data_IF_206612299750
#
_entry.id   IF_206612299750
#
_cell.length_a   1.000
_cell.length_b   1.000
_cell.length_c   1.000
_cell.angle_alpha   90.00
_cell.angle_beta   90.00
_cell.angle_gamma   90.00
#
_symmetry.space_group_name_H-M   'P 1'
#
loop_
_entity.id
_entity.type
_entity.pdbx_description
1 polymer ?
#
# COMPACT_ATOMS: atom_id res chain seq x y z
N UNK A 1 -2.72 73.36 48.63
CA UNK A 1 -1.68 73.15 47.20
C UNK A 1 -1.44 71.28 46.94
N UNK A 2 -1.65 70.78 45.91
CA UNK A 2 -1.16 69.74 45.84
C UNK A 2 -0.70 69.20 44.12
N UNK A 3 0.38 69.20 44.07
CA UNK A 3 1.18 69.14 43.08
C UNK A 3 1.04 67.79 42.86
N UNK A 4 0.47 66.96 41.92
CA UNK A 4 0.58 65.58 41.39
C UNK A 4 1.38 65.42 40.09
N UNK A 5 2.31 64.44 41.03
CA UNK A 5 3.52 63.92 39.98
C UNK A 5 3.41 62.74 38.72
N UNK A 6 3.47 63.07 37.49
CA UNK A 6 3.10 62.06 36.70
C UNK A 6 4.71 61.55 36.21
N UNK A 7 4.34 60.09 36.28
CA UNK A 7 4.97 59.06 36.64
C UNK A 7 4.86 58.43 34.76
N UNK A 8 5.86 58.77 34.02
CA UNK A 8 6.25 58.21 32.98
C UNK A 8 6.53 56.81 32.90
N UNK A 9 6.22 55.90 32.55
CA UNK A 9 6.46 54.14 31.92
C UNK A 9 6.74 54.01 30.90
N UNK A 10 7.97 54.31 30.33
CA UNK A 10 8.26 53.75 29.28
C UNK A 10 8.20 52.32 28.81
N UNK A 11 7.51 51.39 28.35
CA UNK A 11 7.16 50.03 27.89
C UNK A 11 8.54 50.23 26.42
N UNK A 12 9.58 49.16 27.03
CA UNK A 12 10.60 48.66 26.12
C UNK A 12 10.33 47.63 25.64
N UNK A 13 9.35 47.61 24.05
CA UNK A 13 8.83 46.21 23.41
C UNK A 13 10.25 46.18 22.72
N UNK A 14 10.84 44.45 23.03
CA UNK A 14 11.30 44.08 22.37
C UNK A 14 10.88 42.77 21.83
N UNK A 15 11.15 42.89 20.60
CA UNK A 15 11.08 42.28 19.31
C UNK A 15 12.22 40.73 19.91
N UNK A 16 11.87 39.89 20.14
CA UNK A 16 11.92 38.25 19.63
C UNK A 16 12.12 38.02 18.40
N UNK A 17 13.04 38.12 17.38
CA UNK A 17 12.88 37.45 16.67
C UNK A 17 13.10 35.79 16.59
N UNK A 18 12.17 35.24 16.57
CA UNK A 18 12.26 33.36 16.17
C UNK A 18 13.17 33.05 15.01
N UNK A 19 14.28 32.67 15.37
CA UNK A 19 15.05 32.08 14.34
C UNK A 19 14.54 30.69 13.77
N UNK A 20 14.38 30.48 12.83
CA UNK A 20 13.14 28.66 12.82
C UNK A 20 14.57 28.38 12.94
N UNK A 21 14.29 27.01 13.89
CA UNK A 21 15.72 25.90 14.73
C UNK A 21 15.40 25.04 13.48
N UNK A 22 16.31 25.02 12.85
CA UNK A 22 17.06 23.93 11.87
C UNK A 22 17.01 22.37 13.17
N UNK A 23 16.13 21.78 12.25
CA UNK A 23 15.95 19.94 12.61
C UNK A 23 17.55 19.61 12.70
N UNK A 24 18.17 18.80 13.52
CA UNK A 24 19.68 17.80 13.15
C UNK A 24 18.91 16.85 12.63
N UNK A 25 19.90 16.71 11.41
CA UNK A 25 19.77 15.41 10.59
C UNK A 25 19.67 14.22 11.03
N UNK A 26 19.77 13.79 12.72
CA UNK A 26 19.87 12.71 13.45
C UNK A 26 18.25 12.24 13.51
N UNK A 27 17.28 12.70 12.79
CA UNK A 27 15.96 12.06 13.83
C UNK A 27 15.28 11.50 12.34
N UNK A 28 16.00 11.14 11.14
CA UNK A 28 15.64 10.67 10.26
C UNK A 28 15.80 8.79 10.35
N UNK A 29 16.66 8.21 11.11
CA UNK A 29 17.02 6.96 11.20
C UNK A 29 17.34 6.27 12.37
N UNK A 30 16.07 6.33 13.20
CA UNK A 30 15.16 5.36 14.85
C UNK A 30 14.00 4.63 14.45
N UNK A 31 13.70 4.15 13.46
CA UNK A 31 12.45 3.21 13.29
C UNK A 31 12.59 1.84 12.64
N UNK A 32 13.43 1.19 13.38
CA UNK A 32 14.03 0.14 12.66
C UNK A 32 14.44 -0.93 13.63
N UNK A 33 13.50 -1.05 14.98
CA UNK A 33 13.48 -1.81 16.12
C UNK A 33 12.41 -2.41 16.76
N UNK A 34 11.38 -2.87 16.10
CA UNK A 34 10.62 -3.89 16.89
C UNK A 34 10.09 -4.62 15.77
N UNK A 35 10.14 -5.61 16.06
CA UNK A 35 10.25 -7.31 15.43
C UNK A 35 10.02 -6.61 13.73
N UNK A 36 11.23 -7.05 13.23
CA UNK A 36 11.38 -7.04 11.47
C UNK A 36 10.64 -7.63 11.00
N UNK A 37 10.15 -7.20 10.51
CA UNK A 37 8.82 -8.69 9.51
C UNK A 37 9.82 -9.43 9.00
N UNK A 38 9.25 -10.50 8.87
CA UNK A 38 9.74 -11.93 7.83
C UNK A 38 10.50 -11.24 6.75
N UNK A 39 9.17 -10.95 5.82
CA UNK A 39 9.55 -10.76 4.58
C UNK A 39 10.17 -9.75 4.05
N UNK A 40 10.86 -8.43 5.09
CA UNK A 40 11.48 -7.36 4.58
C UNK A 40 13.36 -8.05 5.33
N UNK A 41 13.94 -8.60 3.74
CA UNK A 41 15.02 -9.62 4.10
C UNK A 41 16.01 -8.15 3.08
N UNK A 42 16.47 -7.37 2.56
CA UNK A 42 17.20 -6.30 2.20
C UNK A 42 17.26 -5.07 3.06
N UNK A 43 18.15 -4.14 2.60
CA UNK A 43 18.47 -3.21 3.59
C UNK A 43 18.07 -1.96 2.56
N UNK A 44 17.50 -1.81 1.68
CA UNK A 44 16.86 -0.82 0.69
C UNK A 44 16.05 -0.10 1.60
N UNK A 45 15.54 1.31 2.00
CA UNK A 45 14.81 2.41 2.52
C UNK A 45 13.55 2.03 1.97
N UNK A 46 12.19 1.59 2.33
CA UNK A 46 11.05 1.59 2.00
C UNK A 46 10.58 3.10 2.09
N UNK A 47 9.78 3.24 1.02
CA UNK A 47 8.91 4.29 0.64
C UNK A 47 8.28 4.54 2.49
N UNK A 48 7.93 6.11 2.83
CA UNK A 48 7.02 5.77 3.81
C UNK A 48 5.35 5.11 3.83
N UNK A 49 4.91 5.50 2.71
CA UNK A 49 4.00 4.44 2.54
C UNK A 49 3.99 2.96 2.28
N UNK A 50 4.91 2.17 1.98
CA UNK A 50 5.07 1.04 2.13
C UNK A 50 5.54 0.51 3.50
N UNK A 51 6.35 1.39 3.95
CA UNK A 51 6.55 1.14 5.61
C UNK A 51 5.58 1.43 6.44
N UNK A 52 4.88 1.92 6.29
CA UNK A 52 3.47 2.08 7.43
C UNK A 52 2.51 0.62 6.58
N UNK A 53 2.47 0.41 5.67
CA UNK A 53 1.60 -1.05 5.40
C UNK A 53 2.40 -2.19 6.16
N UNK A 54 3.61 -2.28 6.02
CA UNK A 54 4.62 -3.20 6.96
C UNK A 54 3.80 -3.23 8.03
N UNK A 55 4.08 -1.90 9.07
CA UNK A 55 3.01 -2.55 10.52
C UNK A 55 1.99 -2.85 10.22
N UNK A 56 1.51 -2.49 9.58
CA UNK A 56 0.10 -3.06 9.23
C UNK A 56 -0.36 -4.09 9.28
N UNK A 57 0.73 -4.95 8.37
CA UNK A 57 0.49 -6.68 7.84
C UNK A 57 1.08 -7.14 8.53
N UNK A 58 2.26 -6.98 9.02
CA UNK A 58 3.12 -7.86 9.81
C UNK A 58 2.91 -9.15 10.89
N UNK A 59 1.72 -8.48 11.87
CA UNK A 59 1.32 -9.49 12.03
C UNK A 59 -0.01 -10.61 11.81
N UNK A 60 -0.45 -10.20 10.42
CA UNK A 60 -1.40 -10.69 9.73
C UNK A 60 -0.85 -12.27 8.72
N UNK A 61 0.41 -12.33 8.37
CA UNK A 61 1.50 -13.24 7.76
C UNK A 61 2.07 -13.62 8.25
N UNK A 62 2.58 -14.62 7.83
CA UNK A 62 3.69 -15.38 8.34
C UNK A 62 4.36 -15.78 7.17
N UNK A 63 5.69 -15.71 7.18
CA UNK A 63 7.02 -16.44 6.58
C UNK A 63 7.38 -17.76 6.10
N UNK A 64 7.53 -18.51 5.36
CA UNK A 64 8.21 -19.28 5.53
C UNK A 64 9.56 -19.48 5.80
N UNK A 65 10.63 -20.16 6.36
CA UNK A 65 11.57 -20.50 6.89
C UNK A 65 12.63 -21.16 5.83
N UNK A 66 12.24 -22.08 4.68
CA UNK A 66 12.44 -23.14 3.75
C UNK A 66 12.39 -22.44 2.04
N UNK A 67 11.35 -21.91 1.93
CA UNK A 67 10.81 -21.93 0.76
C UNK A 67 10.82 -20.16 0.37
N UNK A 68 11.42 -20.16 -0.62
CA UNK A 68 11.43 -18.57 -1.14
C UNK A 68 11.20 -18.33 -2.64
N UNK A 69 10.21 -17.09 -2.81
CA UNK A 69 9.22 -16.92 -4.01
C UNK A 69 10.59 -15.20 -4.75
N UNK A 70 9.75 -14.83 -5.36
CA UNK A 70 10.37 -13.44 -6.09
C UNK A 70 11.24 -12.86 -5.44
N UNK A 71 12.59 -12.97 -6.15
CA UNK A 71 13.74 -11.68 -5.34
C UNK A 71 14.14 -12.79 -4.33
N UNK A 72 14.02 -13.69 -4.21
CA UNK A 72 14.13 -14.27 -2.99
C UNK A 72 13.64 -14.11 -1.44
N UNK A 73 12.56 -13.10 -1.62
CA UNK A 73 11.32 -13.19 -0.48
C UNK A 73 11.28 -14.26 0.31
N UNK A 74 11.14 -14.76 1.33
CA UNK A 74 10.53 -15.78 1.80
C UNK A 74 9.05 -15.74 1.12
N UNK A 75 8.50 -16.89 1.16
CA UNK A 75 6.84 -17.64 1.20
C UNK A 75 6.24 -16.78 2.24
N UNK A 76 5.28 -16.05 1.60
CA UNK A 76 4.10 -15.12 2.69
C UNK A 76 2.92 -15.91 2.74
N UNK A 77 2.54 -15.99 3.60
CA UNK A 77 0.75 -16.85 4.12
C UNK A 77 0.27 -15.91 4.86
N UNK A 78 -0.72 -15.61 4.25
CA UNK A 78 -1.77 -15.06 5.16
C UNK A 78 -3.72 -15.37 5.11
N UNK A 79 -4.09 -15.98 6.19
CA UNK A 79 -4.58 -16.84 6.28
C UNK A 79 -5.17 -18.37 5.52
N UNK A 80 -5.46 -18.75 4.31
CA UNK A 80 -5.84 -19.27 3.43
C UNK A 80 -4.80 -19.19 2.30
N UNK A 81 -4.41 -18.25 2.16
CA UNK A 81 -3.41 -17.57 0.92
C UNK A 81 -1.99 -18.22 0.90
N UNK A 82 -1.08 -18.14 0.37
CA UNK A 82 -0.01 -18.29 0.32
C UNK A 82 1.01 -17.76 -1.22
N UNK A 83 1.33 -17.32 -0.71
CA UNK A 83 2.15 -16.29 -2.63
C UNK A 83 2.29 -17.19 -3.62
N UNK A 84 3.08 -18.22 -3.62
CA UNK A 84 3.72 -19.40 -3.87
C UNK A 84 2.57 -19.84 -4.66
N UNK A 85 0.95 -19.75 -4.38
CA UNK A 85 0.07 -20.34 -5.06
C UNK A 85 -0.18 -19.42 -5.72
N UNK A 86 -0.24 -18.31 -5.93
CA UNK A 86 -0.71 -17.22 -6.70
C UNK A 86 0.65 -16.16 -7.36
N UNK A 87 1.64 -16.75 -7.41
CA UNK A 87 3.12 -16.38 -7.94
C UNK A 87 2.90 -16.45 -9.83
N UNK A 88 2.75 -14.75 -10.05
CA UNK A 88 2.42 -14.58 -11.17
C UNK A 88 3.94 -14.90 -12.03
N UNK A 89 5.07 -14.40 -11.59
CA UNK A 89 6.33 -14.50 -12.25
C UNK A 89 6.46 -16.03 -12.68
N UNK A 90 5.38 -17.08 -11.96
CA UNK A 90 5.25 -18.86 -12.66
C UNK A 90 4.55 -18.64 -13.57
N UNK A 91 3.40 -17.99 -14.13
CA UNK A 91 2.28 -18.49 -14.59
C UNK A 91 2.67 -18.17 -16.01
N UNK A 92 3.73 -17.91 -16.46
CA UNK A 92 4.03 -17.63 -17.87
C UNK A 92 3.21 -16.64 -18.65
N UNK A 93 2.69 -16.13 -17.95
CA UNK A 93 1.61 -14.61 -18.56
C UNK A 93 2.20 -13.53 -18.11
N UNK A 94 1.65 -12.17 -19.09
CA UNK A 94 1.66 -10.67 -18.04
C UNK A 94 1.13 -10.29 -16.81
N UNK A 95 1.92 -9.67 -15.91
CA UNK A 95 1.22 -9.78 -14.80
C UNK A 95 -0.61 -8.91 -14.45
N UNK A 96 -1.10 -8.46 -15.94
CA UNK A 96 -2.15 -8.00 -16.22
C UNK A 96 -3.47 -9.27 -16.31
N UNK A 97 -2.70 -10.15 -17.27
CA UNK A 97 -3.42 -11.14 -17.67
C UNK A 97 -3.53 -12.29 -16.74
N UNK A 98 -2.51 -12.39 -15.97
CA UNK A 98 -2.54 -13.35 -14.68
C UNK A 98 -3.48 -12.73 -13.62
N UNK A 99 -3.63 -11.23 -13.21
CA UNK A 99 -4.18 -10.45 -11.76
C UNK A 99 -6.03 -11.24 -12.62
N UNK A 100 -6.35 -10.65 -13.81
CA UNK A 100 -7.86 -11.05 -14.51
C UNK A 100 -8.14 -12.61 -14.52
N UNK A 101 -7.18 -13.09 -14.13
CA UNK A 101 -7.80 -14.71 -14.74
C UNK A 101 -7.44 -15.41 -13.22
N UNK A 102 -6.91 -14.74 -12.32
CA UNK A 102 -6.45 -15.45 -11.04
C UNK A 102 -7.47 -14.60 -10.07
N UNK A 103 -7.77 -13.57 -10.13
CA UNK A 103 -8.92 -12.80 -9.19
C UNK A 103 -9.69 -12.32 -9.59
N UNK A 104 -10.81 -13.20 -10.01
CA UNK A 104 -12.40 -12.89 -10.59
C UNK A 104 -13.19 -12.95 -9.85
N UNK A 105 -14.09 -12.23 -9.57
CA UNK A 105 -15.26 -11.94 -9.00
C UNK A 105 -16.53 -12.73 -9.29
N UNK A 106 -17.14 -13.34 -8.14
CA UNK A 106 -18.39 -13.80 -8.10
C UNK A 106 -19.64 -13.11 -9.67
N UNK A 107 -20.52 -13.58 -9.36
CA UNK A 107 -21.57 -13.09 -9.86
C UNK A 107 -22.87 -13.62 -9.47
N UNK A 108 -23.83 -12.98 -8.95
CA UNK A 108 -23.28 -11.13 -8.38
C UNK A 108 -22.22 -10.73 -7.81
N UNK A 109 -21.18 -9.72 -7.67
CA UNK A 109 -20.19 -9.39 -7.65
C UNK A 109 -20.04 -9.12 -5.72
N UNK A 110 -21.56 -9.22 -5.21
CA UNK A 110 -21.40 -8.99 -3.42
C UNK A 110 -21.71 -10.61 -3.05
N UNK A 111 -21.81 -11.45 -3.80
CA UNK A 111 -21.44 -12.66 -3.19
C UNK A 111 -19.95 -13.22 -3.11
N UNK A 112 -18.68 -12.13 -3.70
CA UNK A 112 -17.40 -12.51 -3.92
C UNK A 112 -17.04 -12.64 -2.18
N UNK A 113 -16.01 -14.17 -1.81
CA UNK A 113 -15.35 -13.88 -0.98
C UNK A 113 -14.48 -12.46 -0.16
N UNK A 114 -15.10 -11.79 -0.24
CA UNK A 114 -13.60 -10.86 0.31
C UNK A 114 -12.38 -11.05 1.58
N UNK A 115 -12.42 -12.05 2.43
CA UNK A 115 -11.96 -12.73 3.43
C UNK A 115 -10.74 -13.38 2.30
N UNK A 116 -11.39 -13.86 1.05
CA UNK A 116 -10.07 -14.28 0.14
C UNK A 116 -9.24 -13.21 -0.57
N UNK A 117 -9.92 -12.20 -0.65
CA UNK A 117 -9.28 -11.12 -1.72
C UNK A 117 -8.31 -10.73 -0.44
N UNK A 118 -8.67 -10.35 0.68
CA UNK A 118 -8.11 -9.64 1.87
C UNK A 118 -6.67 -10.21 2.27
N UNK A 119 -7.17 -11.91 1.99
CA UNK A 119 -5.62 -12.58 2.29
C UNK A 119 -4.90 -12.81 1.06
N UNK A 120 -4.97 -12.31 0.02
CA UNK A 120 -4.73 -12.41 -1.41
C UNK A 120 -3.86 -10.60 -1.29
N UNK A 121 -4.40 -9.83 -0.63
CA UNK A 121 -3.99 -8.68 -0.68
C UNK A 121 -2.67 -8.85 0.05
N UNK A 122 -3.17 -9.33 1.47
CA UNK A 122 -1.89 -8.87 2.66
C UNK A 122 -0.85 -9.60 2.02
N UNK A 123 -0.71 -10.66 1.51
CA UNK A 123 0.37 -11.19 0.64
C UNK A 123 1.10 -11.09 -0.49
N UNK A 124 0.08 -10.03 -0.94
CA UNK A 124 0.61 -9.37 -1.92
C UNK A 124 1.94 -8.16 -1.30
N UNK A 125 1.03 -7.30 -0.55
CA UNK A 125 1.69 -6.22 0.26
C UNK A 125 3.00 -6.92 1.02
N UNK A 126 2.97 -7.45 1.50
CA UNK A 126 4.13 -7.95 2.28
C UNK A 126 5.29 -8.72 1.31
N UNK A 127 5.25 -9.50 0.09
CA UNK A 127 5.76 -9.96 -1.01
C UNK A 127 6.60 -8.12 -1.80
N UNK A 128 5.57 -7.07 -1.98
CA UNK A 128 5.91 -5.90 -2.70
C UNK A 128 7.07 -5.21 -1.59
N UNK A 129 6.43 -5.43 -0.55
CA UNK A 129 7.71 -5.01 0.95
C UNK A 129 9.37 -5.43 0.61
N UNK A 130 9.51 -6.82 0.56
CA UNK A 130 10.23 -7.73 0.34
C UNK A 130 10.97 -7.77 -0.48
N UNK A 131 10.32 -7.40 -1.81
CA UNK A 131 10.95 -7.24 -3.05
C UNK A 131 11.49 -5.32 -3.19
N UNK A 132 10.79 -4.47 -2.86
CA UNK A 132 10.97 -3.31 -2.40
C UNK A 132 12.56 -2.86 -1.90
N UNK A 133 12.36 -4.03 -0.54
CA UNK A 133 13.87 -3.91 0.27
C UNK A 133 15.01 -4.58 0.21
N UNK A 134 14.87 -5.39 -1.63
CA UNK A 134 16.20 -5.25 -2.04
C UNK A 134 16.38 -4.80 -3.83
N UNK A 135 15.55 -3.86 -3.66
CA UNK A 135 15.75 -2.98 -4.53
C UNK A 135 15.19 -3.78 -6.16
N UNK A 136 14.17 -5.05 -5.72
CA UNK A 136 13.97 -5.64 -6.87
C UNK A 136 12.27 -5.15 -7.67
N UNK A 137 12.62 -6.21 -8.93
CA UNK A 137 11.31 -5.49 -9.49
C UNK A 137 9.72 -5.53 -9.35
N UNK A 138 9.19 -4.41 -9.59
CA UNK A 138 7.55 -3.86 -9.60
C UNK A 138 6.83 -4.24 -9.92
N UNK A 139 6.78 -4.42 -10.91
CA UNK A 139 5.69 -5.59 -11.98
C UNK A 139 4.70 -6.15 -10.90
N UNK A 140 5.21 -6.72 -9.67
CA UNK A 140 4.26 -7.27 -8.57
C UNK A 140 3.08 -6.14 -8.19
N UNK A 141 3.37 -4.64 -8.36
CA UNK A 141 2.05 -4.01 -8.45
C UNK A 141 0.78 -3.72 -9.12
N UNK A 142 1.01 -4.96 -10.18
CA UNK A 142 -0.04 -4.77 -11.44
C UNK A 142 -0.98 -5.52 -10.75
N UNK A 143 -0.34 -6.94 -10.15
CA UNK A 143 -1.80 -7.90 -9.53
C UNK A 143 -2.31 -6.88 -8.34
N UNK A 144 -1.34 -6.76 -7.35
CA UNK A 144 -1.40 -6.27 -6.34
C UNK A 144 -2.66 -4.78 -6.26
N UNK A 145 -2.91 -3.85 -7.57
CA UNK A 145 -3.39 -3.31 -7.47
C UNK A 145 -5.23 -3.42 -8.03
N UNK A 146 -4.57 -4.93 -8.92
CA UNK A 146 -6.15 -5.60 -9.69
C UNK A 146 -6.95 -6.11 -8.00
N UNK A 147 -6.38 -6.52 -6.64
CA UNK A 147 -6.58 -7.35 -5.74
C UNK A 147 -7.36 -6.22 -5.00
N UNK A 148 -6.54 -5.07 -5.05
CA UNK A 148 -6.87 -4.00 -4.37
C UNK A 148 -8.54 -3.09 -4.82
N UNK A 149 -8.55 -3.31 -6.13
CA UNK A 149 -9.63 -2.47 -7.08
C UNK A 149 -10.60 -3.34 -7.06
N UNK A 150 -10.26 -4.80 -6.94
CA UNK A 150 -11.58 -5.72 -7.19
C UNK A 150 -12.39 -5.45 -5.74
N UNK A 151 -11.95 -5.68 -4.57
CA UNK A 151 -12.23 -5.48 -3.47
C UNK A 151 -12.97 -4.04 -2.57
N UNK A 152 -12.47 -2.70 -3.79
CA UNK A 152 -13.30 -2.08 -3.78
C UNK A 152 -14.47 -2.16 -4.68
N UNK A 153 -14.11 -2.54 -5.90
CA UNK A 153 -15.53 -3.25 -6.71
C UNK A 153 -17.09 -4.11 -5.58
N UNK A 154 -16.45 -4.78 -5.08
CA UNK A 154 -16.88 -5.63 -4.03
C UNK A 154 -17.71 -5.09 -2.86
N UNK A 155 -17.13 -3.78 -1.83
CA UNK A 155 -17.30 -2.59 -1.01
C UNK A 155 -18.53 -2.12 -1.85
N UNK A 156 -18.27 -1.61 -2.63
CA UNK A 156 -19.07 -0.51 -3.52
C UNK A 156 -20.32 -1.58 -3.85
N UNK A 157 -20.33 -2.74 -4.56
CA UNK A 157 -22.00 -3.81 -4.77
C UNK A 157 -22.65 -3.89 -3.42
N UNK A 158 -21.77 -3.85 -2.19
CA UNK A 158 -22.43 -4.11 -1.04
C UNK A 158 -22.91 -2.92 -0.11
N UNK A 159 -22.65 -1.84 -1.47
CA UNK A 159 -23.07 -0.64 -0.69
C UNK A 159 -22.91 0.43 0.68
N UNK A 160 -21.28 0.08 0.55
CA UNK A 160 -20.28 0.16 1.64
C UNK A 160 -19.19 0.64 1.11
N UNK A 161 -19.71 1.52 -0.07
CA UNK A 161 -18.14 2.04 -0.84
C UNK A 161 -16.70 2.24 -0.32
N UNK A 162 -16.02 2.82 -0.35
CA UNK A 162 -13.99 2.99 0.09
C UNK A 162 -14.62 4.61 0.05
N UNK A 163 -14.16 4.85 1.57
CA UNK A 163 -14.02 6.57 1.54
C UNK A 163 -13.04 7.31 1.64
N UNK A 164 -12.05 6.40 1.73
CA UNK A 164 -10.22 6.60 1.18
C UNK A 164 -10.47 7.05 0.06
N UNK A 165 -10.50 8.01 -0.80
CA UNK A 165 -10.07 8.65 -1.68
C UNK A 165 -9.31 7.90 -2.47
N UNK A 166 -8.24 7.08 -2.17
CA UNK A 166 -6.84 6.28 -2.33
C UNK A 166 -7.61 4.78 -2.70
N UNK A 167 -8.92 4.71 -2.15
CA UNK A 167 -9.36 3.08 -2.39
C UNK A 167 -10.70 3.35 -3.02
N UNK A 168 -10.98 4.55 -4.01
CA UNK A 168 -11.62 3.61 -4.71
C UNK A 168 -11.47 3.57 -5.85
N UNK A 169 -13.01 2.69 -6.57
CA UNK A 169 -13.06 1.89 -7.77
C UNK A 169 -11.98 2.63 -8.92
N UNK A 170 -12.35 3.79 -8.95
CA UNK A 170 -12.13 5.22 -10.20
C UNK A 170 -10.16 5.30 -9.87
N UNK A 171 -9.59 5.19 -8.50
CA UNK A 171 -8.44 5.93 -8.59
C UNK A 171 -7.54 3.98 -8.70
N UNK A 172 -8.21 3.10 -8.52
CA UNK A 172 -7.57 2.02 -7.61
C UNK A 172 -7.77 0.90 -9.29
N UNK A 173 -8.64 1.37 -10.57
CA UNK A 173 -8.52 0.89 -11.88
C UNK A 173 -7.35 1.87 -12.34
N UNK A 174 -6.91 3.17 -11.88
CA UNK A 174 -5.84 4.24 -12.61
C UNK A 174 -4.95 4.01 -12.26
N UNK A 175 -4.63 3.31 -10.83
CA UNK A 175 -3.36 2.82 -10.68
C UNK A 175 -2.98 1.15 -11.20
N UNK A 176 -4.03 0.21 -11.31
CA UNK A 176 -4.10 -0.90 -12.68
C UNK A 176 -3.46 -0.47 -13.58
N UNK A 177 -4.16 0.53 -14.66
CA UNK A 177 -3.60 0.56 -15.94
C UNK A 177 -2.58 1.26 -16.23
N UNK A 178 -2.39 2.40 -14.92
CA UNK A 178 -0.84 3.13 -14.56
C UNK A 178 0.49 2.55 -14.80
N UNK A 179 0.38 0.99 -13.95
CA UNK A 179 0.94 0.21 -13.61
C UNK A 179 1.12 -0.72 -14.70
N UNK A 180 0.30 -1.06 -15.35
CA UNK A 180 -0.16 -2.34 -16.70
C UNK A 180 0.14 -1.76 -18.10
N UNK A 181 0.78 -0.15 -18.17
CA UNK A 181 0.81 0.92 -19.27
C UNK A 181 0.90 0.10 -20.73
N UNK A 182 2.49 -0.61 -20.51
CA UNK A 182 2.78 -1.89 -21.46
C UNK A 182 2.02 -3.08 -22.07
N UNK A 183 0.97 -3.38 -21.77
CA UNK A 183 0.44 -5.55 -21.69
C UNK A 183 -0.95 -4.27 -23.26
N UNK A 184 -1.31 -5.46 -22.96
CA UNK A 184 -2.49 -5.22 -24.01
C UNK A 184 -3.75 -4.66 -24.64
N UNK A 185 -3.76 -3.79 -24.99
CA UNK A 185 -4.69 -3.09 -25.01
C UNK A 185 -6.11 -3.92 -24.74
N UNK A 186 -6.91 -4.89 -25.62
CA UNK A 186 -8.06 -5.82 -24.99
C UNK A 186 -7.92 -5.89 -23.25
N UNK A 187 -6.62 -5.99 -22.66
CA UNK A 187 -6.72 -6.25 -21.04
C UNK A 187 -6.86 -5.25 -20.55
N UNK A 188 -6.21 -4.04 -20.66
CA UNK A 188 -6.46 -2.58 -20.38
C UNK A 188 -8.01 -2.29 -20.41
N UNK A 189 -8.83 -2.49 -21.60
CA UNK A 189 -10.06 -2.05 -21.84
C UNK A 189 -10.98 -2.96 -20.67
N UNK A 190 -10.56 -3.91 -20.83
CA UNK A 190 -11.41 -5.01 -19.55
C UNK A 190 -11.32 -4.54 -18.43
N UNK A 191 -10.23 -4.05 -17.60
CA UNK A 191 -10.15 -3.20 -16.27
C UNK A 191 -11.31 -2.10 -16.11
N UNK A 192 -11.15 -1.86 -17.21
CA UNK A 192 -11.85 -0.56 -17.74
C UNK A 192 -13.46 -0.83 -17.42
N UNK A 193 -13.81 -1.64 -18.24
CA UNK A 193 -14.59 -2.37 -18.46
C UNK A 193 -15.43 -2.74 -16.76
N UNK A 194 -15.01 -3.73 -16.53
CA UNK A 194 -14.69 -3.77 -15.03
C UNK A 194 -15.50 -2.72 -13.73
N UNK A 195 -14.55 -1.62 -14.09
CA UNK A 195 -14.85 -0.73 -13.14
C UNK A 195 -16.07 -0.08 -13.33
N UNK A 196 -16.72 -0.03 -14.65
CA UNK A 196 -18.00 0.18 -14.56
C UNK A 196 -19.36 -0.94 -14.24
N UNK A 197 -19.24 -2.18 -14.09
CA UNK A 197 -20.14 -3.30 -13.83
C UNK A 197 -19.89 -3.62 -12.01
N UNK A 198 -20.72 -2.56 -11.11
CA UNK A 198 -20.31 -2.65 -9.68
C UNK A 198 -21.93 -3.45 -9.39
N UNK A 199 -22.54 -4.68 -9.75
CA UNK A 199 -23.39 -5.27 -9.33
C UNK A 199 -23.32 -6.71 -9.40
#
# INVERSE_FOLDING_TARGET
MYTKAITTITLLSGLAAAMPQAMPPSMIFARQAAGAACFVIGKETLPAETAAVVDQIKSKVTCSTTVKTVENVPDVTSGSQTFSNIDFTKSGKTPLAFALETFNTAEPLDDSNDVAFQDALNVYLATEAGVRSVGGSLAIKVPKFFIDFQMARIMTARGTPPTDPAKTVEHLKDKVLSNAAGEDKALLDQVSKLATELS
#
